data_IF_467096246109
#
_entry.id   IF_467096246109
#
_cell.length_a   1.000
_cell.length_b   1.000
_cell.length_c   1.000
_cell.angle_alpha   90.00
_cell.angle_beta   90.00
_cell.angle_gamma   90.00
#
_symmetry.space_group_name_H-M   'P 1'
#
loop_
_entity.id
_entity.type
_entity.pdbx_description
1 polymer ?
#
# COMPACT_ATOMS: atom_id res chain seq x y z
N UNK A 1 -7.49 16.83 23.03
CA UNK A 1 -6.75 15.87 21.99
C UNK A 1 -6.45 14.40 22.11
N UNK A 2 -6.39 14.03 23.10
CA UNK A 2 -6.61 12.41 23.45
C UNK A 2 -8.50 11.90 23.78
N UNK A 3 -8.97 13.13 23.80
CA UNK A 3 -10.49 12.54 24.09
C UNK A 3 -11.31 13.10 22.77
N UNK A 4 -10.76 13.48 22.00
CA UNK A 4 -10.98 14.22 20.84
C UNK A 4 -10.83 13.21 19.78
N UNK A 5 -9.76 12.36 19.76
CA UNK A 5 -9.03 11.25 18.91
C UNK A 5 -10.28 10.14 19.15
N UNK A 6 -10.14 9.86 20.53
CA UNK A 6 -11.18 8.69 21.09
C UNK A 6 -12.59 8.92 20.52
N UNK A 7 -13.16 10.04 20.74
CA UNK A 7 -14.20 10.46 20.48
C UNK A 7 -14.48 10.00 18.16
N UNK A 8 -13.68 10.41 18.01
CA UNK A 8 -13.25 10.12 16.01
C UNK A 8 -13.70 9.08 15.97
N UNK A 9 -12.67 8.21 16.81
CA UNK A 9 -13.42 6.89 16.46
C UNK A 9 -14.26 6.24 16.83
N UNK A 10 -14.73 6.62 17.56
CA UNK A 10 -16.22 5.78 18.16
C UNK A 10 -17.10 6.42 17.00
N UNK A 11 -17.15 7.65 16.32
CA UNK A 11 -17.77 8.14 15.48
C UNK A 11 -17.91 7.49 14.33
N UNK A 12 -16.57 7.03 13.74
CA UNK A 12 -15.98 6.13 12.58
C UNK A 12 -16.61 4.81 12.91
N UNK A 13 -16.08 4.05 14.16
CA UNK A 13 -16.91 2.97 14.09
C UNK A 13 -18.35 2.71 14.53
N UNK A 14 -19.11 3.47 15.21
CA UNK A 14 -20.87 3.40 15.44
C UNK A 14 -21.44 4.36 13.66
N UNK A 15 -20.75 4.79 12.93
CA UNK A 15 -21.49 4.95 11.75
C UNK A 15 -21.22 3.53 10.69
N UNK A 16 -20.19 3.47 10.49
CA UNK A 16 -19.50 1.94 10.18
C UNK A 16 -20.35 1.03 10.00
N UNK A 17 -21.02 0.85 11.56
CA UNK A 17 -21.62 -0.70 11.78
C UNK A 17 -22.68 -0.89 10.89
N UNK A 18 -24.05 0.46 11.03
CA UNK A 18 -24.71 0.13 10.81
C UNK A 18 -25.16 0.18 9.00
N UNK A 19 -24.25 0.94 8.61
CA UNK A 19 -23.58 1.16 6.80
C UNK A 19 -23.44 -0.44 6.45
N UNK A 20 -22.17 -0.55 6.90
CA UNK A 20 -21.61 -2.11 6.62
C UNK A 20 -22.72 -3.08 6.79
N UNK A 21 -23.27 -3.25 7.99
CA UNK A 21 -24.49 -4.27 7.76
C UNK A 21 -24.99 -4.18 6.96
N UNK A 22 -26.31 -2.80 6.93
CA UNK A 22 -26.96 -2.60 5.47
C UNK A 22 -25.68 -3.29 4.29
N UNK A 23 -25.10 -2.97 4.05
CA UNK A 23 -24.39 -2.90 2.70
C UNK A 23 -24.01 -4.79 2.74
N UNK A 24 -23.29 -5.11 3.23
CA UNK A 24 -23.23 -6.74 3.66
C UNK A 24 -24.53 -7.75 2.95
N UNK A 25 -25.66 -6.81 4.14
CA UNK A 25 -27.09 -7.76 3.66
C UNK A 25 -27.63 -7.73 2.04
N UNK A 26 -27.65 -6.17 1.49
CA UNK A 26 -27.77 -6.03 0.26
C UNK A 26 -26.38 -7.10 -0.94
N UNK A 27 -25.54 -7.85 -0.19
CA UNK A 27 -24.34 -8.36 -1.03
C UNK A 27 -23.40 -7.58 -1.80
N UNK A 28 -23.17 -5.96 -0.97
CA UNK A 28 -22.68 -5.00 -1.75
C UNK A 28 -20.66 -5.55 -0.58
N UNK A 29 -19.91 -4.73 -2.00
CA UNK A 29 -19.08 -4.86 -1.16
C UNK A 29 -18.69 -4.28 0.11
N UNK A 30 -18.14 -4.39 1.32
CA UNK A 30 -18.37 -3.45 2.64
C UNK A 30 -17.22 -2.62 2.57
N UNK A 31 -16.14 -2.73 1.65
CA UNK A 31 -15.62 -1.38 1.65
C UNK A 31 -15.96 -0.30 0.79
N UNK A 32 -17.25 -0.35 0.14
CA UNK A 32 -17.87 0.74 -0.28
C UNK A 32 -18.67 1.66 0.99
N UNK A 33 -19.14 0.60 1.82
CA UNK A 33 -20.15 0.62 3.08
C UNK A 33 -19.37 1.81 3.68
N UNK A 34 -17.63 1.28 4.40
CA UNK A 34 -16.68 1.98 4.92
C UNK A 34 -16.65 3.75 4.13
N UNK A 35 -16.26 3.64 2.61
CA UNK A 35 -16.38 5.09 2.45
C UNK A 35 -17.53 6.03 2.22
N UNK A 36 -18.68 5.41 2.36
CA UNK A 36 -19.91 6.41 2.65
C UNK A 36 -19.80 6.56 3.92
N UNK A 37 -19.28 5.68 5.03
CA UNK A 37 -19.62 6.60 6.04
C UNK A 37 -18.25 7.30 6.37
N UNK A 38 -17.46 7.33 5.63
CA UNK A 38 -16.19 8.69 5.87
C UNK A 38 -16.91 9.73 5.16
N UNK A 39 -17.32 9.40 3.94
CA UNK A 39 -17.88 10.54 2.96
C UNK A 39 -19.08 11.44 3.86
N UNK A 40 -19.77 10.72 4.41
CA UNK A 40 -20.96 11.19 5.32
C UNK A 40 -20.42 11.92 6.82
N UNK A 41 -18.93 11.24 7.46
CA UNK A 41 -18.78 11.52 8.76
C UNK A 41 -17.35 12.56 8.96
N UNK A 42 -16.74 12.93 7.70
CA UNK A 42 -15.57 13.71 7.49
C UNK A 42 -16.19 15.20 7.08
N UNK A 43 -15.00 16.29 7.02
CA UNK A 43 -15.02 17.41 7.11
C UNK A 43 -16.42 18.30 5.89
N UNK A 44 -16.08 16.80 5.03
CA UNK A 44 -17.01 17.80 3.65
C UNK A 44 -18.53 16.98 4.25
N UNK A 45 -18.86 16.37 4.64
CA UNK A 45 -19.57 15.82 5.37
C UNK A 45 -20.89 16.58 6.34
N UNK A 46 -21.08 15.68 7.56
CA UNK A 46 -21.27 16.28 8.77
C UNK A 46 -20.39 17.03 9.48
N UNK A 47 -19.08 16.76 9.57
CA UNK A 47 -17.83 17.64 9.82
C UNK A 47 -17.30 17.26 11.34
N UNK A 48 -18.40 15.67 11.29
CA UNK A 48 -18.33 14.92 12.77
C UNK A 48 -16.48 14.82 13.26
N UNK A 49 -15.75 14.65 12.61
CA UNK A 49 -14.53 14.33 12.37
C UNK A 49 -13.45 15.49 12.57
N UNK A 50 -12.37 15.33 13.84
CA UNK A 50 -11.98 16.47 13.95
C UNK A 50 -10.59 16.59 14.18
N UNK A 51 -10.11 15.35 14.27
CA UNK A 51 -8.57 14.65 14.36
C UNK A 51 -7.67 13.72 12.69
N UNK A 52 -8.28 14.79 11.68
CA UNK A 52 -8.24 13.91 10.80
C UNK A 52 -6.99 13.46 10.62
N UNK A 53 -5.97 14.29 10.89
CA UNK A 53 -4.47 14.28 10.69
C UNK A 53 -3.85 12.77 11.56
N UNK A 54 -4.33 12.44 12.75
CA UNK A 54 -4.15 11.08 13.20
C UNK A 54 -4.97 9.89 12.68
N UNK A 55 -6.06 9.79 11.94
CA UNK A 55 -6.83 9.18 11.60
C UNK A 55 -6.53 8.82 9.91
N UNK A 56 -5.67 9.62 9.70
CA UNK A 56 -4.87 9.43 8.22
C UNK A 56 -3.49 8.77 8.84
N UNK A 57 -2.89 9.11 9.60
CA UNK A 57 -2.01 8.23 10.20
C UNK A 57 -2.64 6.65 10.42
N UNK A 58 -3.41 6.29 11.46
CA UNK A 58 -3.70 5.67 11.77
C UNK A 58 -4.08 4.53 10.22
N UNK A 59 -4.95 4.99 9.53
CA UNK A 59 -5.37 4.38 7.99
C UNK A 59 -4.15 4.13 7.06
N UNK A 60 -3.07 4.62 6.88
CA UNK A 60 -1.65 4.53 6.66
C UNK A 60 -1.15 3.11 7.45
N UNK A 61 -1.58 2.97 8.21
CA UNK A 61 -0.84 1.85 8.85
C UNK A 61 -1.93 0.75 8.53
N UNK A 62 -2.90 0.94 8.52
CA UNK A 62 -4.14 -0.39 8.30
C UNK A 62 -3.65 -0.84 6.39
N UNK A 63 -2.98 0.22 5.66
CA UNK A 63 -2.75 -0.33 4.32
C UNK A 63 -0.96 -1.09 4.21
N UNK A 64 -0.44 -0.55 5.24
CA UNK A 64 1.28 -1.16 5.35
C UNK A 64 0.58 -2.57 6.05
N UNK A 65 -0.46 -2.89 6.98
CA UNK A 65 -0.67 -4.37 7.41
C UNK A 65 -1.42 -5.07 6.50
N UNK A 66 -2.13 -4.15 5.59
CA UNK A 66 -2.81 -4.76 4.57
C UNK A 66 -1.90 -5.58 3.23
N UNK A 67 -1.20 -4.82 3.04
CA UNK A 67 0.05 -5.10 1.79
C UNK A 67 1.07 -5.75 2.83
N UNK A 68 1.62 -5.80 3.94
CA UNK A 68 2.05 -6.70 4.75
C UNK A 68 1.71 -8.10 4.51
N UNK A 69 0.60 -8.40 4.83
CA UNK A 69 -0.28 -9.62 4.93
C UNK A 69 -0.44 -10.33 3.53
N UNK A 70 -0.57 -9.43 2.67
CA UNK A 70 -0.67 -9.97 1.37
C UNK A 70 0.66 -10.21 0.82
N UNK A 71 1.58 -9.78 1.05
CA UNK A 71 3.07 -10.11 0.99
C UNK A 71 3.45 -11.69 1.75
N UNK A 72 2.59 -11.59 2.84
CA UNK A 72 3.17 -13.62 3.23
C UNK A 72 1.96 -14.30 3.01
N UNK A 73 1.37 -13.78 1.60
CA UNK A 73 0.38 -14.64 1.17
C UNK A 73 0.50 -15.73 -0.16
N UNK A 74 1.90 -14.45 -0.61
CA UNK A 74 2.85 -14.92 -1.87
C UNK A 74 4.01 -15.48 -1.72
N UNK A 75 4.92 -15.83 -2.72
CA UNK A 75 5.71 -16.69 -2.47
C UNK A 75 6.76 -15.71 -3.72
N UNK A 76 8.05 -15.77 -3.12
CA UNK A 76 9.18 -14.82 -4.49
C UNK A 76 9.07 -15.60 -5.65
N UNK A 77 8.94 -17.05 -5.61
CA UNK A 77 8.85 -17.47 -6.96
C UNK A 77 7.44 -17.40 -7.62
N UNK A 78 6.50 -17.02 -6.96
CA UNK A 78 5.23 -16.80 -7.42
C UNK A 78 5.30 -15.52 -8.57
N UNK A 79 6.07 -14.30 -7.68
CA UNK A 79 6.30 -13.11 -8.26
C UNK A 79 7.08 -12.81 -9.66
N UNK A 80 8.52 -14.01 -9.48
CA UNK A 80 9.41 -14.06 -10.40
C UNK A 80 8.19 -14.29 -11.94
N UNK A 81 7.39 -15.46 -11.69
CA UNK A 81 6.54 -15.82 -12.99
C UNK A 81 5.66 -14.74 -13.32
N UNK A 82 5.78 -13.73 -12.50
CA UNK A 82 4.98 -12.33 -12.64
C UNK A 82 6.19 -10.81 -13.66
N UNK A 83 7.24 -11.58 -13.56
CA UNK A 83 8.07 -10.54 -14.03
C UNK A 83 7.86 -10.04 -15.71
N UNK A 84 7.37 -10.43 -15.93
CA UNK A 84 6.80 -10.37 -17.89
C UNK A 84 5.91 -9.23 -17.32
N UNK A 85 4.69 -9.07 -16.50
CA UNK A 85 3.57 -8.79 -16.42
C UNK A 85 4.25 -7.35 -15.47
N UNK A 86 4.82 -7.33 -14.97
CA UNK A 86 5.63 -5.99 -14.02
C UNK A 86 5.80 -5.37 -15.26
N UNK A 87 7.39 -5.85 -16.09
CA UNK A 87 7.81 -5.29 -17.24
C UNK A 87 6.68 -4.43 -18.25
N UNK A 88 6.17 -5.65 -18.78
CA UNK A 88 5.50 -5.01 -19.71
C UNK A 88 4.26 -5.27 -19.91
N UNK A 89 3.27 -5.52 -18.67
CA UNK A 89 2.06 -5.18 -18.26
C UNK A 89 2.02 -4.14 -17.62
N UNK A 90 2.56 -3.65 -17.03
CA UNK A 90 2.47 -2.72 -16.25
C UNK A 90 2.69 -1.60 -17.10
N UNK A 91 3.90 -1.17 -17.24
CA UNK A 91 4.98 -0.15 -18.83
C UNK A 91 3.51 0.13 -19.36
N UNK A 92 3.09 -1.04 -20.37
CA UNK A 92 2.14 -0.92 -21.25
C UNK A 92 0.09 0.18 -20.49
N UNK A 93 0.01 -0.89 -19.49
CA UNK A 93 -0.92 -0.23 -18.74
C UNK A 93 -0.83 1.50 -18.39
N UNK A 94 0.38 1.88 -17.52
CA UNK A 94 0.69 2.98 -17.27
C UNK A 94 0.79 3.92 -18.72
N UNK A 95 1.68 3.75 -19.28
CA UNK A 95 2.11 4.42 -20.83
C UNK A 95 0.91 4.66 -21.51
N UNK A 96 -0.13 3.20 -21.72
CA UNK A 96 -1.19 4.08 -22.39
C UNK A 96 -2.22 4.87 -21.83
N UNK A 97 -2.79 4.42 -20.51
CA UNK A 97 -3.41 5.44 -19.82
C UNK A 97 -2.68 6.53 -19.83
N UNK A 98 -1.70 7.03 -19.41
CA UNK A 98 -1.15 8.33 -19.35
C UNK A 98 -1.13 9.31 -20.16
N UNK A 99 -1.05 8.05 -22.17
CA UNK A 99 -0.43 9.07 -23.32
C UNK A 99 -2.03 9.71 -23.25
N UNK A 100 -3.32 8.85 -23.42
CA UNK A 100 -4.54 8.47 -23.92
C UNK A 100 -4.99 10.23 -23.02
N UNK A 101 -5.15 9.64 -21.74
CA UNK A 101 -5.61 10.87 -20.45
C UNK A 101 -5.15 12.35 -20.82
N UNK A 102 -3.43 12.40 -21.34
CA UNK A 102 -2.67 13.58 -21.62
C UNK A 102 -3.07 14.31 -22.69
N UNK A 103 -3.37 13.24 -23.76
CA UNK A 103 -3.90 14.17 -25.29
C UNK A 103 -5.01 14.25 -25.08
N UNK A 104 -6.43 13.87 -24.24
CA UNK A 104 -7.53 14.60 -23.67
C UNK A 104 -7.43 15.98 -23.02
N UNK A 105 -6.59 16.09 -22.02
CA UNK A 105 -6.47 17.06 -21.55
C UNK A 105 -5.57 18.22 -22.44
N UNK A 106 -4.53 18.09 -23.14
CA UNK A 106 -4.27 18.53 -24.42
C UNK A 106 -5.05 19.06 -25.37
N UNK A 107 -6.29 18.82 -25.36
CA UNK A 107 -7.52 18.54 -26.37
C UNK A 107 -8.20 19.71 -25.79
N UNK A 108 -8.45 20.04 -24.48
CA UNK A 108 -9.22 20.92 -23.67
C UNK A 108 -8.47 22.13 -23.54
N UNK A 109 -7.22 22.13 -24.33
CA UNK A 109 -6.43 23.27 -24.18
C UNK A 109 -5.70 23.77 -22.79
N UNK A 110 -5.53 22.70 -22.11
CA UNK A 110 -4.20 22.75 -20.90
C UNK A 110 -2.89 23.28 -21.20
N UNK A 111 -2.12 23.49 -20.84
CA UNK A 111 -0.78 23.26 -21.24
C UNK A 111 -0.07 21.94 -21.94
N UNK A 112 1.28 21.39 -22.21
CA UNK A 112 1.71 20.36 -22.49
C UNK A 112 1.96 19.92 -20.71
N UNK A 113 2.93 20.28 -20.31
CA UNK A 113 3.21 20.23 -18.75
C UNK A 113 2.27 19.52 -17.92
N UNK A 114 1.19 20.38 -17.84
CA UNK A 114 -0.05 19.73 -16.77
C UNK A 114 -0.97 18.85 -17.44
N UNK A 115 -0.93 18.77 -18.64
CA UNK A 115 -1.65 17.41 -19.16
C UNK A 115 -0.73 16.19 -19.08
N UNK A 116 0.92 16.25 -19.37
CA UNK A 116 1.02 15.37 -19.22
C UNK A 116 1.40 14.94 -17.71
N UNK A 117 1.81 15.74 -16.65
CA UNK A 117 1.18 15.48 -15.02
C UNK A 117 0.27 15.00 -14.58
N UNK A 118 -0.94 15.29 -15.33
CA UNK A 118 -2.99 14.53 -15.26
C UNK A 118 -2.49 13.36 -15.98
N UNK A 119 -2.54 13.23 -16.97
CA UNK A 119 -2.31 11.86 -17.73
C UNK A 119 -1.48 10.87 -16.68
N UNK A 120 0.30 11.38 -16.10
CA UNK A 120 0.46 10.18 -15.34
C UNK A 120 -0.28 9.86 -13.95
N UNK A 121 -1.01 11.18 -13.31
CA UNK A 121 -1.70 10.98 -12.09
C UNK A 121 -2.99 10.18 -11.97
N UNK A 122 -3.30 10.51 -13.64
CA UNK A 122 -4.56 9.39 -13.35
C UNK A 122 -4.46 7.86 -13.91
N UNK A 123 -3.00 7.54 -14.22
CA UNK A 123 -2.74 6.14 -14.93
C UNK A 123 -2.54 5.23 -13.65
N UNK A 124 -2.27 6.03 -12.15
CA UNK A 124 -1.62 5.27 -10.85
C UNK A 124 -3.20 4.32 -10.61
N UNK A 125 -3.02 3.68 -10.18
CA UNK A 125 -4.28 2.94 -9.31
C UNK A 125 -4.02 2.54 -7.78
N UNK A 126 -4.86 2.50 -7.08
CA UNK A 126 -4.96 2.32 -5.69
C UNK A 126 -4.61 0.67 -5.33
N UNK A 127 -3.30 0.89 -4.97
CA UNK A 127 -2.84 -0.87 -4.77
C UNK A 127 -3.82 -1.39 -3.47
N UNK A 128 -4.09 -0.63 -2.35
CA UNK A 128 -4.51 -1.13 -1.12
C UNK A 128 -6.41 -1.53 -1.88
N UNK A 129 -6.86 -0.61 -2.09
CA UNK A 129 -8.11 -0.86 -2.77
C UNK A 129 -8.55 -1.90 -3.60
N UNK A 130 -7.85 -2.15 -4.48
CA UNK A 130 -7.78 -3.31 -5.81
C UNK A 130 -7.79 -5.13 -4.70
N UNK A 131 -6.10 -4.95 -4.19
CA UNK A 131 -6.37 -5.63 -3.32
C UNK A 131 -6.88 -6.21 -2.37
N UNK A 132 -7.30 -5.78 -1.35
CA UNK A 132 -8.66 -5.82 -0.91
C UNK A 132 -9.75 -6.10 -1.51
N UNK A 133 -10.37 -5.57 -2.28
CA UNK A 133 -11.41 -6.40 -3.38
C UNK A 133 -11.29 -7.89 -3.75
N UNK A 134 -10.15 -8.14 -4.51
CA UNK A 134 -9.58 -9.10 -4.88
C UNK A 134 -10.10 -10.13 -3.48
N UNK A 135 -9.15 -9.82 -2.48
CA UNK A 135 -8.84 -10.69 -1.45
C UNK A 135 -10.59 -10.84 -0.63
N UNK A 136 -11.56 -9.81 -0.72
CA UNK A 136 -12.80 -10.23 -0.37
C UNK A 136 -13.38 -11.62 -1.07
N UNK A 137 -13.05 -11.30 -2.36
CA UNK A 137 -13.72 -12.02 -3.70
C UNK A 137 -13.00 -13.22 -3.62
N UNK A 138 -12.08 -13.42 -2.90
CA UNK A 138 -11.21 -15.22 -3.20
C UNK A 138 -10.38 -14.75 -4.45
N UNK A 139 -10.39 -13.97 -4.91
CA UNK A 139 -9.60 -13.96 -6.29
C UNK A 139 -8.07 -13.58 -6.78
N UNK A 140 -7.25 -13.10 -5.81
CA UNK A 140 -5.91 -12.78 -5.68
C UNK A 140 -5.08 -13.60 -6.70
N UNK A 141 -5.58 -15.35 -6.31
CA UNK A 141 -4.82 -15.91 -7.56
C UNK A 141 -5.38 -16.25 -8.61
N UNK A 142 -6.18 -15.42 -9.14
CA UNK A 142 -6.81 -15.47 -10.32
C UNK A 142 -6.01 -14.75 -11.06
N UNK A 143 -6.13 -15.60 -12.61
CA UNK A 143 -5.69 -14.95 -13.84
C UNK A 143 -5.42 -13.31 -13.51
N UNK A 144 -6.53 -12.47 -13.39
CA UNK A 144 -6.82 -11.20 -13.33
C UNK A 144 -6.26 -10.53 -11.90
N UNK A 145 -6.69 -11.23 -10.97
CA UNK A 145 -5.50 -10.90 -9.96
C UNK A 145 -4.42 -10.95 -9.57
N UNK A 146 -3.29 -12.28 -10.41
CA UNK A 146 -2.23 -11.76 -10.71
C UNK A 146 -1.48 -10.39 -11.63
N UNK A 147 -2.40 -10.80 -12.82
CA UNK A 147 -2.73 -9.89 -13.70
C UNK A 147 -2.19 -8.21 -12.63
N UNK A 148 -3.90 -8.06 -12.49
CA UNK A 148 -3.80 -6.64 -11.29
C UNK A 148 -2.16 -6.23 -10.65
N UNK A 149 -1.93 -7.14 -9.34
CA UNK A 149 -0.79 -7.42 -8.75
C UNK A 149 0.28 -7.41 -9.49
N UNK A 150 0.64 -7.38 -10.31
CA UNK A 150 1.88 -7.22 -11.60
C UNK A 150 2.18 -5.88 -11.82
N UNK A 151 0.91 -4.87 -12.26
CA UNK A 151 0.72 -4.12 -12.64
C UNK A 151 0.69 -3.00 -11.56
N UNK A 152 -0.11 -3.02 -10.71
CA UNK A 152 0.29 -2.12 -9.53
C UNK A 152 1.57 -2.23 -8.28
N UNK A 153 2.65 -3.21 -8.49
CA UNK A 153 3.77 -3.23 -8.36
C UNK A 153 5.01 -2.48 -9.01
N UNK A 154 4.62 -2.45 -10.34
CA UNK A 154 5.01 -1.73 -11.55
C UNK A 154 4.80 -0.13 -11.40
N UNK A 155 3.42 -0.01 -10.72
CA UNK A 155 2.59 1.27 -10.79
C UNK A 155 3.90 1.70 -9.48
N UNK A 156 3.33 1.15 -8.54
CA UNK A 156 4.58 1.93 -7.39
C UNK A 156 5.91 2.01 -7.42
N UNK A 157 6.67 1.01 -8.22
CA UNK A 157 7.46 1.34 -8.61
C UNK A 157 8.04 3.07 -9.57
N UNK A 158 7.02 2.92 -10.44
CA UNK A 158 7.03 3.76 -11.32
C UNK A 158 6.28 5.22 -10.79
N UNK A 159 5.82 5.12 -9.47
CA UNK A 159 5.12 6.22 -8.71
C UNK A 159 6.69 7.32 -8.28
N UNK A 160 7.44 6.74 -8.44
CA UNK A 160 8.67 7.01 -6.92
C UNK A 160 9.44 8.33 -8.37
N UNK A 161 9.88 7.54 -9.89
CA UNK A 161 9.90 8.08 -10.90
C UNK A 161 8.99 9.22 -11.38
N UNK A 162 7.81 9.14 -11.00
CA UNK A 162 7.07 10.14 -11.49
C UNK A 162 7.03 11.59 -10.78
N UNK A 163 7.36 11.33 -9.71
CA UNK A 163 7.14 11.74 -8.12
C UNK A 163 8.46 13.01 -8.59
N UNK A 164 10.00 12.57 -8.74
CA UNK A 164 11.15 13.09 -9.43
C UNK A 164 10.61 13.76 -10.32
N UNK A 165 10.03 13.43 -11.09
CA UNK A 165 9.63 14.29 -12.74
C UNK A 165 8.74 15.30 -12.31
N UNK A 166 7.92 15.79 -11.58
CA UNK A 166 7.06 16.97 -10.55
C UNK A 166 8.06 17.70 -10.94
N UNK A 167 8.60 18.34 -10.41
CA UNK A 167 9.54 19.73 -10.11
C UNK A 167 10.02 20.06 -11.62
N UNK A 168 10.36 19.26 -12.31
CA UNK A 168 10.70 19.51 -14.05
C UNK A 168 9.53 19.95 -14.68
N UNK A 169 8.84 19.37 -14.69
CA UNK A 169 7.51 19.20 -15.08
C UNK A 169 6.63 20.87 -14.43
N UNK A 170 6.96 20.92 -13.48
CA UNK A 170 6.60 22.27 -12.76
C UNK A 170 7.51 23.63 -12.88
N UNK A 171 8.55 23.62 -13.95
CA UNK A 171 9.59 24.53 -14.78
C UNK A 171 10.42 24.97 -12.79
N UNK A 172 10.67 24.41 -12.05
CA UNK A 172 11.44 24.18 -10.94
C UNK A 172 12.47 22.91 -10.83
N UNK A 173 13.28 22.76 -11.74
CA UNK A 173 14.37 22.12 -11.73
C UNK A 173 15.21 22.04 -10.61
N UNK A 174 14.51 22.20 -9.10
CA UNK A 174 15.81 21.79 -7.40
C UNK A 174 15.73 20.60 -7.88
N UNK A 175 17.18 20.22 -8.44
CA UNK A 175 17.87 19.09 -8.06
C UNK A 175 19.57 19.13 -7.64
N UNK A 176 19.79 19.21 -6.61
CA UNK A 176 21.31 19.81 -6.30
C UNK A 176 21.90 17.84 -5.96
N UNK A 177 21.32 17.69 -6.12
CA UNK A 177 21.71 15.97 -5.88
C UNK A 177 22.06 15.41 -7.16
N UNK A 178 23.25 14.96 -7.96
CA UNK A 178 23.13 14.26 -9.25
C UNK A 178 22.67 13.18 -8.76
N UNK A 179 21.99 13.07 -10.22
CA UNK A 179 20.95 11.63 -10.42
C UNK A 179 21.79 10.35 -9.92
N UNK A 180 22.76 10.10 -10.82
CA UNK A 180 23.91 9.02 -10.49
C UNK A 180 23.65 8.95 -8.86
N UNK A 181 24.02 9.72 -7.88
CA UNK A 181 24.12 9.75 -6.19
C UNK A 181 23.01 8.94 -5.56
N UNK A 182 21.56 9.70 -6.31
CA UNK A 182 20.37 9.10 -5.61
C UNK A 182 20.28 7.64 -6.19
N UNK A 183 20.56 7.30 -7.19
CA UNK A 183 20.50 6.09 -7.80
C UNK A 183 21.30 5.16 -7.44
N UNK A 184 22.47 5.42 -6.91
CA UNK A 184 23.44 4.51 -6.12
C UNK A 184 22.66 4.30 -4.94
N UNK A 185 22.22 5.20 -3.93
CA UNK A 185 21.76 5.40 -2.62
C UNK A 185 20.81 4.20 -2.39
N UNK A 186 19.91 4.14 -3.19
CA UNK A 186 18.55 3.68 -3.83
C UNK A 186 19.17 2.25 -3.77
N UNK A 187 20.05 2.05 -4.75
CA UNK A 187 20.61 0.47 -4.88
C UNK A 187 21.17 -0.16 -3.95
N UNK A 188 22.25 0.83 -3.20
CA UNK A 188 22.36 0.45 -1.76
C UNK A 188 21.92 -0.21 -1.24
N UNK A 189 20.69 0.47 -0.56
CA UNK A 189 19.76 0.32 0.18
C UNK A 189 18.56 -0.81 0.01
N UNK A 190 18.40 -0.78 -1.45
CA UNK A 190 17.43 -2.15 -1.74
C UNK A 190 18.38 -3.21 -1.51
N UNK A 191 19.15 -3.33 -2.16
CA UNK A 191 20.29 -5.07 -1.80
C UNK A 191 20.35 -4.86 0.20
N UNK A 192 20.67 -3.91 0.47
CA UNK A 192 20.78 -4.37 1.80
C UNK A 192 19.20 -4.89 2.68
N UNK A 193 18.26 -4.17 2.10
CA UNK A 193 17.32 -4.15 2.96
C UNK A 193 16.81 -6.26 2.36
N UNK A 194 17.12 -6.46 1.16
CA UNK A 194 16.89 -7.73 0.30
C UNK A 194 18.01 -8.75 1.21
N UNK A 195 18.83 -8.21 1.12
CA UNK A 195 20.56 -9.32 2.09
C UNK A 195 20.03 -9.16 3.51
N UNK A 196 19.11 -8.41 4.64
CA UNK A 196 18.77 -8.32 5.73
C UNK A 196 17.90 -9.12 5.84
N UNK A 197 16.67 -9.18 4.80
CA UNK A 197 15.61 -9.69 4.79
C UNK A 197 15.82 -11.35 4.35
N UNK A 198 16.80 -11.86 3.67
CA UNK A 198 17.19 -12.95 3.21
C UNK A 198 18.05 -13.64 4.29
N UNK A 199 18.85 -12.98 5.02
CA UNK A 199 19.70 -13.76 6.31
C UNK A 199 19.24 -13.63 7.40
N UNK A 200 19.14 -12.26 7.94
CA UNK A 200 18.43 -11.84 9.77
C UNK A 200 17.39 -12.12 9.56
N UNK A 201 16.27 -11.71 9.02
CA UNK A 201 15.14 -11.77 9.32
C UNK A 201 14.73 -13.42 9.89
N UNK A 202 15.22 -14.20 8.88
CA UNK A 202 14.64 -15.97 8.85
C UNK A 202 15.77 -16.14 10.61
N UNK A 203 17.02 -15.68 10.85
CA UNK A 203 17.54 -15.81 12.13
C UNK A 203 17.05 -15.63 13.14
N UNK A 204 16.23 -14.20 13.09
CA UNK A 204 15.64 -13.72 14.32
C UNK A 204 14.59 -14.64 14.38
N UNK A 205 13.59 -14.86 13.30
CA UNK A 205 12.25 -15.71 13.58
C UNK A 205 12.67 -16.80 14.27
N UNK A 206 13.30 -17.64 13.47
CA UNK A 206 14.01 -19.12 14.67
C UNK A 206 14.28 -18.82 16.15
N UNK A 207 15.49 -17.95 16.53
CA UNK A 207 15.53 -17.67 18.11
C UNK A 207 14.25 -16.83 18.65
N UNK A 208 13.44 -16.27 18.21
CA UNK A 208 12.15 -15.81 18.31
C UNK A 208 10.95 -17.06 18.65
N UNK A 209 10.37 -17.74 17.84
CA UNK A 209 9.81 -19.00 17.79
C UNK A 209 10.24 -19.66 18.77
N UNK A 210 11.86 -20.17 18.90
CA UNK A 210 12.26 -21.16 20.29
C UNK A 210 11.89 -20.55 21.31
N UNK A 211 11.13 -19.49 21.64
CA UNK A 211 10.96 -18.76 23.14
C UNK A 211 9.03 -19.59 23.59
N UNK A 212 9.08 -19.68 22.38
CA UNK A 212 6.96 -20.32 22.32
C UNK A 212 6.58 -19.84 22.96
N UNK A 213 6.81 -18.01 23.04
CA UNK A 213 6.37 -16.54 23.20
C UNK A 213 5.23 -16.36 22.31
N UNK A 214 4.12 -16.20 22.20
CA UNK A 214 3.16 -15.66 20.75
C UNK A 214 3.69 -14.58 21.16
N UNK A 215 3.16 -13.58 22.18
CA UNK A 215 3.67 -12.18 22.14
C UNK A 215 4.84 -11.32 21.75
N UNK A 216 5.96 -12.37 21.89
CA UNK A 216 7.49 -12.05 21.23
C UNK A 216 7.40 -12.12 20.02
N UNK A 217 6.84 -13.06 19.41
CA UNK A 217 6.67 -13.65 18.19
C UNK A 217 5.74 -12.41 17.26
N UNK A 218 4.96 -12.23 17.69
CA UNK A 218 4.04 -10.96 16.98
C UNK A 218 4.69 -10.37 16.99
N UNK A 219 5.48 -9.66 18.17
CA UNK A 219 6.00 -7.78 18.10
C UNK A 219 7.20 -8.30 17.33
N UNK A 220 7.98 -9.26 17.14
CA UNK A 220 9.07 -9.40 16.30
C UNK A 220 8.56 -9.15 14.72
N UNK A 221 7.51 -9.70 14.33
CA UNK A 221 7.23 -9.72 13.14
C UNK A 221 6.19 -8.57 12.65
N UNK A 222 5.74 -7.50 13.76
CA UNK A 222 5.17 -6.40 13.77
C UNK A 222 6.70 -5.53 13.05
N UNK A 223 7.62 -5.45 14.15
CA UNK A 223 9.01 -4.98 13.95
C UNK A 223 10.03 -5.31 12.51
N UNK A 224 9.63 -6.05 12.13
CA UNK A 224 10.30 -6.46 10.93
C UNK A 224 9.72 -5.84 9.93
N UNK A 225 8.59 -5.85 9.68
CA UNK A 225 7.13 -5.16 8.63
C UNK A 225 7.54 -3.80 8.40
N UNK A 226 7.48 -3.31 9.80
CA UNK A 226 7.30 -1.88 9.45
C UNK A 226 8.87 -1.19 9.86
N UNK A 227 9.65 -1.79 10.01
CA UNK A 227 11.48 -1.80 9.92
C UNK A 227 11.87 -1.82 8.19
N UNK A 228 11.48 -2.95 7.69
CA UNK A 228 11.44 -3.21 6.34
C UNK A 228 10.87 -1.79 5.33
N UNK A 229 9.58 -1.37 5.75
CA UNK A 229 8.61 -0.89 4.98
C UNK A 229 9.19 0.86 5.57
N UNK A 230 10.10 1.43 7.05
CA UNK A 230 10.46 2.68 7.04
C UNK A 230 11.85 2.61 6.33
N UNK A 231 12.60 1.71 6.16
CA UNK A 231 13.99 1.98 5.47
C UNK A 231 13.39 2.27 4.38
N UNK A 232 12.70 1.36 3.47
CA UNK A 232 12.75 1.53 2.06
C UNK A 232 11.55 2.63 1.31
N UNK A 233 11.00 3.29 2.54
CA UNK A 233 10.57 4.85 2.36
C UNK A 233 11.90 5.78 2.41
N UNK A 234 12.54 5.50 2.92
CA UNK A 234 13.90 6.35 2.82
C UNK A 234 14.68 6.66 1.33
N UNK A 235 14.35 5.73 0.67
CA UNK A 235 14.61 5.88 -0.99
C UNK A 235 13.69 5.80 -1.33
N UNK A 236 12.31 6.82 -1.39
CA UNK A 236 11.41 7.05 -2.02
C UNK A 236 10.56 5.95 -2.72
N UNK A 237 10.79 4.63 -2.13
CA UNK A 237 9.41 3.59 -2.13
C UNK A 237 8.59 3.93 -1.47
N UNK A 238 7.01 3.63 -1.32
CA UNK A 238 5.93 3.64 -0.65
C UNK A 238 6.04 2.52 0.30
N UNK A 239 5.37 2.96 1.75
CA UNK A 239 5.54 2.61 3.12
C UNK A 239 4.81 0.92 2.80
N UNK A 240 3.54 1.38 1.74
CA UNK A 240 2.81 -0.44 1.21
C UNK A 240 3.71 -1.14 0.52
N UNK A 241 4.32 -0.60 -0.64
CA UNK A 241 5.35 -1.25 -1.17
C UNK A 241 6.85 -2.08 -0.06
N UNK A 242 7.01 -1.33 0.47
CA UNK A 242 7.96 -2.10 1.68
C UNK A 242 7.46 -3.06 2.28
N UNK A 243 5.95 -2.63 2.87
CA UNK A 243 5.35 -3.96 3.61
C UNK A 243 5.15 -4.91 3.32
N UNK A 244 4.63 -5.09 1.92
CA UNK A 244 4.81 -6.05 1.25
C UNK A 244 5.85 -6.88 0.79
N UNK A 245 6.65 -6.15 0.30
CA UNK A 245 8.31 -7.32 0.10
C UNK A 245 8.71 -7.41 1.85
N UNK A 246 8.23 -7.01 2.81
CA UNK A 246 8.57 -7.77 3.90
C UNK A 246 8.06 -9.06 4.14
N UNK A 247 6.38 -8.27 3.51
CA UNK A 247 5.29 -9.99 3.83
C UNK A 247 6.18 -10.75 2.76
N UNK A 248 6.74 -11.03 1.51
CA UNK A 248 7.24 -11.38 1.29
C UNK A 248 8.19 -12.33 1.97
N UNK A 249 9.43 -11.58 2.26
CA UNK A 249 10.31 -12.11 2.81
C UNK A 249 9.77 -13.35 4.02
N UNK A 250 9.01 -12.69 4.73
CA UNK A 250 8.33 -13.69 6.11
C UNK A 250 7.64 -15.01 5.57
N UNK A 251 7.44 -15.03 4.27
CA UNK A 251 6.59 -16.43 2.96
C UNK A 251 7.44 -16.94 2.94
N UNK A 252 8.79 -17.31 3.11
CA UNK A 252 9.69 -18.30 2.47
C UNK A 252 9.64 -18.90 3.69
N UNK A 253 9.59 -18.45 5.15
CA UNK A 253 9.72 -19.41 6.36
C UNK A 253 8.84 -19.92 7.08
N UNK A 254 8.78 -21.25 7.60
CA UNK A 254 8.12 -21.91 8.52
C UNK A 254 7.25 -21.35 9.27
N UNK A 255 7.15 -19.99 9.94
CA UNK A 255 6.29 -19.26 9.91
C UNK A 255 5.07 -18.35 9.59
N UNK A 256 5.37 -17.93 8.25
CA UNK A 256 4.36 -17.33 7.57
C UNK A 256 3.08 -17.58 7.95
N UNK A 257 2.35 -18.69 7.87
CA UNK A 257 1.46 -19.09 8.49
C UNK A 257 0.41 -18.35 9.77
N UNK A 258 1.98 -18.75 11.04
CA UNK A 258 1.78 -18.16 11.89
C UNK A 258 1.48 -16.46 12.15
N UNK A 259 2.35 -15.87 11.33
CA UNK A 259 2.56 -14.61 11.44
C UNK A 259 1.31 -14.06 11.18
N UNK A 260 0.75 -14.54 9.84
CA UNK A 260 -0.57 -14.67 8.88
C UNK A 260 -1.95 -14.59 9.86
N UNK A 261 -1.85 -15.41 10.94
CA UNK A 261 -2.76 -15.24 11.42
C UNK A 261 -2.80 -14.84 12.55
N UNK A 262 -2.21 -14.28 13.04
CA UNK A 262 -1.74 -13.23 14.38
C UNK A 262 -2.03 -11.79 13.86
N UNK A 263 -1.35 -11.80 12.90
CA UNK A 263 -1.82 -9.96 12.03
C UNK A 263 -3.28 -9.99 11.24
N UNK A 264 -3.81 -10.97 10.87
CA UNK A 264 -5.59 -10.51 10.42
C UNK A 264 -6.06 -9.73 11.01
N UNK A 265 -5.84 -9.62 12.40
CA UNK A 265 -7.21 -9.28 13.31
C UNK A 265 -6.65 -7.51 13.46
N UNK A 266 -5.05 -7.30 13.51
CA UNK A 266 -4.95 -5.87 13.30
C UNK A 266 -4.91 -5.28 11.81
N UNK A 267 -4.91 -6.11 11.04
CA UNK A 267 -5.06 -5.55 9.58
C UNK A 267 -6.28 -5.32 9.17
N UNK A 268 -7.70 -6.24 9.57
CA UNK A 268 -9.39 -5.67 9.31
C UNK A 268 -9.06 -4.49 10.79
N UNK A 269 -8.78 -4.26 11.88
CA UNK A 269 -8.88 -3.27 12.57
C UNK A 269 -8.56 -2.05 11.92
N UNK A 270 -7.52 -2.04 11.52
CA UNK A 270 -6.80 -0.66 10.80
C UNK A 270 -7.57 -0.43 9.74
N UNK A 271 -7.44 -1.60 9.08
CA UNK A 271 -8.30 -1.39 7.48
C UNK A 271 -9.69 -0.38 7.50
N UNK A 272 -10.30 -0.89 8.37
CA UNK A 272 -11.71 -0.34 8.81
C UNK A 272 -11.34 0.82 9.06
N UNK A 273 -10.66 1.33 9.36
CA UNK A 273 -9.93 3.10 9.62
C UNK A 273 -9.73 4.00 8.10
N UNK A 274 -8.96 2.35 7.71
CA UNK A 274 -8.17 3.19 6.18
C UNK A 274 -9.62 3.84 5.30
N UNK A 275 -10.60 2.72 5.21
CA UNK A 275 -11.51 3.16 3.99
C UNK A 275 -12.29 4.13 4.75
N UNK A 276 -12.96 4.44 6.11
CA UNK A 276 -13.29 5.53 6.39
C UNK A 276 -12.72 7.23 6.29
N UNK A 277 -11.35 7.42 6.23
CA UNK A 277 -10.30 8.53 6.28
C UNK A 277 -10.16 8.81 4.95
#
# INVERSE_FOLDING_TARGET
>A
MATDFLADLLIIFGLSIPVVFTFSKLKIAPLIGFLLAGILAGPFGLGLIRDVENIEFLAEMGVVLLLFTIGMEFSLRDLLKLRRIVIFGGGLQLSLTAIIVALIFLWIGNSRESSIFLGLLVALSSTAIVLKLLQEKGEIYSLHGRTSLGILIFQDIAAVMIILLIPVLAGTPETEKSFLELTLQGFGLIIFTLLSARYVIPFIMYHVAKTRNNELFLLSVMAIGLSVAWLTSKIGLSLALGAFLAGLIISESEYSVQALGNLIPFRDMFMSIFFVS
#
